data_IF_291131609961
#
_entry.id   IF_291131609961
#
_cell.length_a   1.000
_cell.length_b   1.000
_cell.length_c   1.000
_cell.angle_alpha   90.00
_cell.angle_beta   90.00
_cell.angle_gamma   90.00
#
_symmetry.space_group_name_H-M   'P 1'
#
loop_
_entity.id
_entity.type
_entity.pdbx_description
1 polymer ?
#
# COMPACT_ATOMS: atom_id res chain seq x y z
N UNK A 1 8.47 6.23 -36.61
CA UNK A 1 9.05 6.41 -35.34
C UNK A 1 8.53 6.70 -34.66
N UNK A 2 7.32 6.07 -34.10
CA UNK A 2 6.57 6.35 -32.77
C UNK A 2 6.48 5.64 -31.56
N UNK A 3 7.17 6.24 -30.86
CA UNK A 3 6.54 5.85 -29.13
C UNK A 3 7.93 6.09 -28.19
N UNK A 4 7.70 7.20 -27.18
CA UNK A 4 8.38 7.18 -26.26
C UNK A 4 7.21 8.14 -24.45
N UNK A 5 6.20 8.91 -24.99
CA UNK A 5 6.61 10.09 -23.96
C UNK A 5 4.98 10.13 -23.38
N UNK A 6 4.58 8.42 -23.38
CA UNK A 6 2.70 8.45 -22.51
C UNK A 6 3.30 7.76 -20.93
N UNK A 7 4.75 7.54 -20.83
CA UNK A 7 5.09 6.40 -19.43
C UNK A 7 5.19 8.02 -18.52
N UNK A 8 6.00 8.58 -18.91
CA UNK A 8 6.58 10.19 -17.56
C UNK A 8 5.43 10.69 -17.43
N UNK A 9 3.92 11.02 -18.29
CA UNK A 9 3.08 11.90 -18.08
C UNK A 9 1.92 11.05 -16.28
N UNK A 10 1.89 9.67 -16.17
CA UNK A 10 1.54 9.41 -15.77
C UNK A 10 2.02 9.11 -14.08
N UNK A 11 3.24 9.09 -14.21
CA UNK A 11 4.38 8.94 -13.30
C UNK A 11 4.11 10.04 -12.49
N UNK A 12 3.87 11.23 -12.86
CA UNK A 12 4.20 12.83 -12.56
C UNK A 12 2.87 12.79 -11.38
N UNK A 13 1.47 12.67 -12.58
CA UNK A 13 0.31 12.39 -12.02
C UNK A 13 0.06 11.65 -11.00
N UNK A 14 0.75 10.23 -11.08
CA UNK A 14 0.76 9.47 -10.00
C UNK A 14 1.71 10.13 -8.56
N UNK A 15 2.26 10.75 -8.44
CA UNK A 15 3.19 11.76 -7.77
C UNK A 15 2.41 12.64 -6.72
N UNK A 16 1.54 13.53 -7.55
CA UNK A 16 0.43 14.33 -7.11
C UNK A 16 -1.00 13.80 -6.29
N UNK A 17 -0.72 12.45 -6.55
CA UNK A 17 -2.03 11.99 -5.96
C UNK A 17 -1.65 10.81 -5.01
N UNK A 18 -0.29 10.19 -5.01
CA UNK A 18 -0.14 9.57 -4.01
C UNK A 18 0.37 9.86 -2.95
N UNK A 19 0.02 11.93 -2.80
CA UNK A 19 0.35 12.42 -1.55
C UNK A 19 1.55 12.14 -0.88
N UNK A 20 2.09 13.39 0.08
CA UNK A 20 3.07 13.11 0.57
C UNK A 20 2.93 12.19 1.94
N UNK A 21 3.05 10.71 1.82
CA UNK A 21 2.54 9.41 2.86
C UNK A 21 4.28 9.95 4.19
N UNK A 22 4.83 10.54 3.56
CA UNK A 22 5.74 11.40 5.32
C UNK A 22 5.39 11.58 5.79
N UNK A 23 4.14 12.28 6.45
CA UNK A 23 3.32 12.36 7.39
C UNK A 23 2.81 11.67 7.78
N UNK A 24 2.79 10.31 7.46
CA UNK A 24 1.88 8.91 7.75
C UNK A 24 3.36 8.12 8.05
N UNK A 25 4.14 7.93 7.72
CA UNK A 25 5.01 7.88 8.12
C UNK A 25 5.85 8.01 9.21
N UNK A 26 5.65 9.57 9.60
CA UNK A 26 6.44 10.31 10.27
C UNK A 26 5.90 9.90 11.69
N UNK A 27 4.70 9.81 11.71
CA UNK A 27 4.26 9.03 13.18
C UNK A 27 4.44 8.09 13.24
N UNK A 28 4.53 6.78 12.19
CA UNK A 28 4.99 5.61 12.78
C UNK A 28 6.43 5.86 13.01
N UNK A 29 7.23 6.71 12.50
CA UNK A 29 8.59 7.36 13.01
C UNK A 29 8.68 8.36 14.24
N UNK A 30 7.78 8.74 14.92
CA UNK A 30 7.61 9.06 16.22
C UNK A 30 7.21 8.16 17.21
N UNK A 31 7.96 8.53 18.54
CA UNK A 31 7.80 7.60 19.42
C UNK A 31 6.38 7.01 20.12
N UNK A 32 5.03 7.58 19.70
CA UNK A 32 3.84 7.07 19.59
C UNK A 32 3.86 6.32 18.47
N UNK A 33 3.94 6.34 17.53
CA UNK A 33 3.23 5.35 16.63
C UNK A 33 4.85 4.53 16.58
N UNK A 34 5.33 4.56 17.19
CA UNK A 34 7.04 3.07 17.30
C UNK A 34 6.36 2.28 18.46
N UNK A 35 5.83 2.73 19.23
CA UNK A 35 5.43 2.52 20.72
C UNK A 35 3.81 1.19 20.12
N UNK A 36 3.36 2.02 18.81
CA UNK A 36 2.22 1.23 18.25
C UNK A 36 2.78 0.19 17.88
N UNK A 37 3.92 0.35 17.02
CA UNK A 37 4.90 -0.70 16.24
C UNK A 37 5.77 -1.65 17.27
N UNK A 38 6.07 -1.46 18.35
CA UNK A 38 6.95 -2.14 18.82
C UNK A 38 6.41 -3.31 19.94
N UNK A 39 5.11 -3.78 19.32
CA UNK A 39 4.29 -4.92 20.25
C UNK A 39 3.53 -6.22 19.37
N UNK A 40 3.92 -6.25 18.21
CA UNK A 40 3.43 -7.23 17.58
C UNK A 40 4.56 -8.44 16.81
N UNK A 41 3.59 -9.43 16.39
CA UNK A 41 4.60 -10.71 15.54
C UNK A 41 5.41 -10.22 14.63
N UNK A 42 5.98 -9.01 14.68
CA UNK A 42 7.04 -8.88 13.58
C UNK A 42 8.20 -8.65 14.22
N UNK A 43 8.72 -8.88 15.84
CA UNK A 43 9.44 -9.09 16.51
C UNK A 43 10.62 -7.91 16.30
N UNK A 44 10.85 -7.07 15.47
CA UNK A 44 11.40 -5.81 15.60
C UNK A 44 10.77 -4.66 15.15
N UNK A 45 10.31 -3.88 16.16
CA UNK A 45 9.44 -2.75 15.98
C UNK A 45 11.02 -1.58 15.46
N UNK A 46 10.27 -0.69 14.71
CA UNK A 46 11.21 0.49 13.93
C UNK A 46 11.78 1.52 14.99
N UNK A 47 11.38 1.29 16.23
CA UNK A 47 12.46 2.02 17.36
C UNK A 47 13.37 1.20 17.92
N UNK A 48 13.35 -0.13 17.69
CA UNK A 48 14.75 -1.12 18.20
C UNK A 48 15.70 -1.34 16.77
N UNK A 49 15.29 -0.60 15.70
CA UNK A 49 16.50 -0.69 14.53
C UNK A 49 16.93 0.29 15.00
N UNK A 50 18.71 -0.09 15.10
CA UNK A 50 19.42 1.14 15.78
C UNK A 50 20.98 1.09 14.17
N UNK A 51 20.45 0.08 13.66
CA UNK A 51 21.70 0.36 12.71
C UNK A 51 20.99 -0.20 10.52
N UNK A 52 22.01 0.07 10.11
CA UNK A 52 21.51 -0.27 8.53
C UNK A 52 21.20 -1.68 8.45
N UNK A 53 21.75 -2.78 8.94
CA UNK A 53 21.48 -4.45 8.84
C UNK A 53 20.39 -4.75 9.72
N UNK A 54 19.68 -4.59 10.81
CA UNK A 54 18.77 -4.27 11.50
C UNK A 54 17.34 -3.83 10.10
N UNK A 55 18.01 -2.55 9.70
CA UNK A 55 17.22 -1.75 9.05
C UNK A 55 16.80 -2.66 7.69
N UNK A 56 17.62 -2.95 7.27
CA UNK A 56 17.70 -4.31 6.08
C UNK A 56 16.59 -5.27 6.37
N UNK A 57 17.01 -5.68 7.73
CA UNK A 57 16.08 -7.39 7.91
C UNK A 57 14.70 -6.63 8.27
N UNK A 58 14.13 -5.47 8.67
CA UNK A 58 13.40 -5.25 9.00
C UNK A 58 12.42 -4.93 7.98
N UNK A 59 12.92 -4.02 6.56
CA UNK A 59 12.13 -4.17 5.43
C UNK A 59 11.99 -5.53 4.62
N UNK A 60 12.97 -6.62 4.64
CA UNK A 60 13.41 -7.77 3.85
C UNK A 60 11.60 -8.65 5.17
N UNK A 61 11.48 -8.65 6.44
CA UNK A 61 10.39 -9.10 6.77
C UNK A 61 9.30 -8.18 6.61
N UNK A 62 9.07 -7.05 6.76
CA UNK A 62 7.93 -6.27 5.99
C UNK A 62 7.64 -6.60 4.53
N UNK A 63 8.39 -6.76 3.61
CA UNK A 63 8.57 -7.49 2.22
C UNK A 63 7.27 -8.99 2.34
N UNK A 64 8.33 -9.51 3.04
CA UNK A 64 7.30 -11.34 2.61
C UNK A 64 7.07 -11.91 3.77
N UNK A 65 6.09 -11.11 4.50
CA UNK A 65 5.37 -11.12 5.40
C UNK A 65 4.03 -10.46 5.33
N UNK A 66 4.40 -9.32 4.80
CA UNK A 66 3.30 -8.11 5.05
C UNK A 66 3.01 -7.57 3.38
N UNK A 67 3.79 -6.63 2.83
CA UNK A 67 3.38 -6.11 1.56
C UNK A 67 3.21 -7.15 0.29
N UNK A 68 4.02 -8.27 -0.10
CA UNK A 68 3.85 -9.45 -1.06
C UNK A 68 2.61 -10.19 -0.70
N UNK A 69 2.34 -11.04 0.58
CA UNK A 69 1.51 -12.13 0.62
C UNK A 69 -0.21 -11.38 1.56
N UNK A 70 -0.06 -9.65 1.76
CA UNK A 70 -1.00 -8.92 2.20
C UNK A 70 -1.63 -8.23 1.89
N UNK A 71 -0.21 -7.09 1.63
CA UNK A 71 -0.84 -5.50 0.86
C UNK A 71 -1.17 -5.46 -0.87
N UNK A 72 -0.50 -6.39 -0.96
CA UNK A 72 -0.71 -6.82 -2.84
C UNK A 72 -1.28 -7.22 -3.30
N UNK A 73 -2.07 -8.79 -2.51
CA UNK A 73 -3.44 -9.29 -2.94
C UNK A 73 -4.68 -8.18 -2.25
N UNK A 74 -4.86 -7.45 -1.60
CA UNK A 74 -6.01 -7.01 -1.04
C UNK A 74 -5.62 -5.67 -2.02
N UNK A 75 -4.63 -5.05 -2.46
CA UNK A 75 -4.72 -4.18 -3.45
C UNK A 75 -5.57 -4.15 -4.48
N UNK A 76 -4.82 -5.18 -5.11
CA UNK A 76 -5.63 -6.26 -6.66
C UNK A 76 -7.07 -6.60 -6.47
N UNK A 77 -7.59 -7.40 -5.66
CA UNK A 77 -8.42 -7.26 -5.13
C UNK A 77 -9.56 -6.19 -5.16
N UNK A 78 -9.05 -5.02 -4.57
CA UNK A 78 -9.88 -4.12 -4.19
C UNK A 78 -9.73 -2.73 -5.39
N UNK A 79 -8.77 -3.17 -6.34
CA UNK A 79 -8.76 -2.84 -8.31
C UNK A 79 -9.56 -3.60 -8.85
N UNK A 80 -9.71 -4.58 -8.44
CA UNK A 80 -10.69 -5.42 -9.03
C UNK A 80 -12.52 -5.54 -8.75
N UNK A 81 -12.85 -4.89 -7.65
CA UNK A 81 -14.04 -4.65 -7.22
C UNK A 81 -14.23 -3.50 -7.36
N UNK A 82 -13.58 -2.64 -7.51
CA UNK A 82 -13.74 -0.97 -7.43
C UNK A 82 -13.96 -0.81 -9.07
N UNK A 83 -13.20 -1.78 -10.05
CA UNK A 83 -13.56 -1.55 -12.02
C UNK A 83 -14.88 -2.34 -11.93
N UNK A 84 -15.31 -3.18 -11.40
CA UNK A 84 -16.29 -3.88 -11.73
C UNK A 84 -17.53 -3.33 -11.07
N UNK A 85 -17.15 -2.36 -10.40
CA UNK A 85 -18.48 -1.26 -9.43
C UNK A 85 -19.26 -2.65 -8.11
N UNK A 86 -18.07 -3.20 -7.71
CA UNK A 86 -18.48 -4.47 -6.67
C UNK A 86 -18.24 -3.93 -5.13
N UNK A 87 -18.99 -3.05 -4.76
CA UNK A 87 -19.24 -2.23 -3.79
C UNK A 87 -19.23 -2.89 -2.31
N UNK A 88 -20.40 -3.99 -2.62
CA UNK A 88 -20.72 -4.62 -1.57
C UNK A 88 -18.94 -5.76 -1.35
N UNK A 89 -18.77 -6.33 -1.71
CA UNK A 89 -17.29 -7.07 -2.22
C UNK A 89 -16.47 -6.25 -1.86
N UNK A 90 -16.00 -4.91 -1.91
CA UNK A 90 -15.21 -4.31 -1.73
C UNK A 90 -15.48 -3.89 -0.52
N UNK A 91 -16.54 -3.84 0.42
CA UNK A 91 -16.53 -3.15 1.94
C UNK A 91 -16.57 -4.65 2.94
N UNK A 92 -16.67 -6.05 2.00
CA UNK A 92 -16.46 -7.19 2.82
C UNK A 92 -14.85 -7.54 2.52
N UNK A 93 -14.49 -7.50 1.74
CA UNK A 93 -12.41 -7.28 1.94
C UNK A 93 -12.32 -6.09 2.31
N UNK A 94 -12.61 -4.86 3.13
CA UNK A 94 -11.76 -3.77 3.67
C UNK A 94 -12.25 -4.92 5.47
N UNK A 95 -13.17 -5.36 5.56
CA UNK A 95 -13.37 -5.70 7.46
C UNK A 95 -12.92 -6.99 7.43
N UNK A 96 -12.77 -8.51 6.13
CA UNK A 96 -12.14 -9.61 6.66
C UNK A 96 -10.56 -9.07 6.56
N UNK A 97 -10.00 -8.40 5.92
CA UNK A 97 -8.38 -7.37 6.36
C UNK A 97 -8.05 -6.94 7.21
N UNK A 98 -9.70 -6.24 8.18
CA UNK A 98 -9.51 -5.68 9.60
C UNK A 98 -10.06 -6.97 10.31
N UNK A 99 -10.50 -8.14 9.87
CA UNK A 99 -10.79 -9.28 11.14
C UNK A 99 -9.46 -10.14 11.01
N UNK A 100 -8.54 -10.23 10.17
CA UNK A 100 -7.49 -10.81 9.98
C UNK A 100 -5.79 -10.02 10.38
N UNK A 101 -6.31 -8.72 10.08
CA UNK A 101 -4.92 -7.90 10.17
C UNK A 101 -5.03 -6.87 11.70
N UNK A 102 -6.16 -6.50 11.83
CA UNK A 102 -6.48 -5.03 12.59
C UNK A 102 -5.95 -5.08 14.08
N UNK A 103 -4.85 -6.49 14.32
CA UNK A 103 -4.48 -6.08 15.87
C UNK A 103 -2.95 -5.98 15.33
N UNK A 104 -2.46 -6.28 13.90
CA UNK A 104 -1.51 -5.79 13.89
C UNK A 104 -0.50 -4.56 13.74
N UNK A 105 0.11 -4.37 14.48
CA UNK A 105 1.12 -2.81 15.01
C UNK A 105 0.74 -1.91 14.02
N UNK A 106 0.89 -1.96 13.01
CA UNK A 106 0.91 -1.08 11.69
C UNK A 106 -0.70 -0.95 11.17
N UNK A 107 -1.41 -1.75 11.61
CA UNK A 107 -3.07 -1.52 11.27
C UNK A 107 -3.36 -0.30 11.27
N UNK A 108 -3.71 0.42 12.40
CA UNK A 108 -4.10 1.92 12.89
C UNK A 108 -3.40 2.90 11.66
N UNK A 109 -1.95 2.83 11.40
CA UNK A 109 -1.80 3.75 10.80
C UNK A 109 -2.16 3.57 9.34
N UNK A 110 -2.15 1.84 8.67
CA UNK A 110 -2.56 1.67 7.62
C UNK A 110 -4.09 2.44 7.39
N UNK A 111 -5.22 2.09 8.30
CA UNK A 111 -6.42 2.80 8.58
C UNK A 111 -6.13 4.04 8.34
N UNK A 112 -5.60 4.73 8.89
CA UNK A 112 -5.57 6.45 8.58
C UNK A 112 -5.14 7.07 7.87
N UNK A 113 -4.12 6.45 7.05
CA UNK A 113 -4.07 6.96 5.92
C UNK A 113 -5.17 6.72 4.55
N UNK A 114 -5.38 5.47 4.55
CA UNK A 114 -6.70 4.99 3.74
C UNK A 114 -7.45 6.01 3.70
N UNK A 115 -7.94 6.41 5.28
CA UNK A 115 -8.93 7.02 5.37
C UNK A 115 -8.91 8.53 4.99
N UNK A 116 -7.69 9.40 5.29
CA UNK A 116 -7.24 10.54 4.79
C UNK A 116 -7.06 10.45 3.38
N UNK A 117 -7.15 9.43 2.50
CA UNK A 117 -7.13 9.19 0.94
C UNK A 117 -8.15 9.43 0.60
N UNK A 118 -9.01 8.46 1.20
CA UNK A 118 -10.45 8.21 0.62
C UNK A 118 -11.24 9.58 1.07
N UNK A 119 -10.83 10.46 1.90
CA UNK A 119 -11.61 11.36 2.23
C UNK A 119 -11.29 12.97 1.12
N UNK A 120 -9.94 12.48 0.64
CA UNK A 120 -9.35 13.45 -0.45
C UNK A 120 -9.78 13.17 -1.72
N UNK A 121 -10.98 11.89 -2.09
CA UNK A 121 -11.95 11.58 -3.32
C UNK A 121 -13.40 11.76 -2.68
N UNK A 122 -13.54 12.68 -1.87
CA UNK A 122 -15.44 12.98 -1.42
C UNK A 122 -15.89 14.21 -2.47
N UNK A 123 -14.58 14.95 -3.45
CA UNK A 123 -15.86 15.67 -4.10
C UNK A 123 -15.88 15.13 -5.65
N UNK A 124 -15.34 13.54 -5.49
CA UNK A 124 -16.26 12.68 -6.94
C UNK A 124 -17.74 12.68 -6.27
N UNK A 125 -18.20 13.19 -6.89
CA UNK A 125 -19.94 12.64 -6.15
C UNK A 125 -20.65 12.19 -7.54
N UNK A 126 -20.47 12.19 -8.28
CA UNK A 126 -20.62 11.12 -9.72
C UNK A 126 -20.01 10.02 -9.25
N UNK A 127 -19.04 9.40 -8.86
CA UNK A 127 -18.05 7.95 -8.49
C UNK A 127 -19.34 7.33 -7.27
N UNK A 128 -19.60 6.65 -7.94
CA UNK A 128 -20.46 5.46 -6.75
C UNK A 128 -19.78 4.22 -6.21
N UNK A 129 -18.84 4.08 -6.05
CA UNK A 129 -18.17 2.94 -5.57
C UNK A 129 -17.52 3.85 -3.56
N UNK A 130 -16.82 5.22 -4.75
CA UNK A 130 -16.39 6.59 -3.97
C UNK A 130 -17.14 6.60 -2.50
N UNK A 131 -18.16 7.39 -2.88
CA UNK A 131 -19.33 7.78 -1.63
C UNK A 131 -20.15 6.57 -1.50
N UNK A 132 -20.04 5.22 -1.89
CA UNK A 132 -20.20 4.08 -0.93
C UNK A 132 -19.62 3.67 -0.32
N UNK A 133 -18.63 3.59 -0.76
CA UNK A 133 -17.15 3.33 0.93
C UNK A 133 -17.04 4.36 1.64
N UNK A 134 -17.22 5.92 1.62
CA UNK A 134 -17.02 6.76 2.26
C UNK A 134 -18.46 6.69 3.46
N UNK A 135 -19.39 6.16 2.66
CA UNK A 135 -20.47 6.44 3.53
C UNK A 135 -20.44 4.54 4.37
N UNK A 136 -19.88 4.15 3.90
CA UNK A 136 -19.29 2.76 4.65
C UNK A 136 -18.42 2.93 5.72
N UNK A 137 -17.65 3.68 5.89
CA UNK A 137 -16.68 4.37 6.67
C UNK A 137 -17.18 4.91 7.70
N UNK A 138 -18.38 6.27 7.11
CA UNK A 138 -18.86 6.98 8.27
C UNK A 138 -20.06 5.80 8.99
N UNK A 139 -20.54 5.02 9.07
CA UNK A 139 -21.65 4.00 9.55
C UNK A 139 -20.75 3.08 9.95
N UNK A 140 -19.33 3.45 10.34
CA UNK A 140 -18.28 1.97 10.64
C UNK A 140 -18.58 0.33 9.96
N UNK A 141 -19.17 0.35 8.84
CA UNK A 141 -19.36 -0.76 8.07
C UNK A 141 -17.84 -0.96 7.47
N UNK A 142 -16.93 -0.29 7.06
CA UNK A 142 -15.37 -0.57 6.69
C UNK A 142 -14.48 0.24 7.67
N UNK A 143 -13.38 -0.02 7.90
CA UNK A 143 -12.05 0.58 8.54
C UNK A 143 -11.56 1.49 7.80
N UNK A 144 -11.22 1.64 6.13
CA UNK A 144 -10.61 2.09 5.67
C UNK A 144 -9.24 1.96 5.17
N UNK A 145 -8.78 0.72 5.00
CA UNK A 145 -7.20 0.14 4.88
C UNK A 145 -6.44 1.20 3.86
N UNK A 146 -5.57 1.46 3.83
CA UNK A 146 -4.24 2.53 2.77
C UNK A 146 -4.64 1.12 1.51
N UNK A 147 -4.07 -0.07 1.61
CA UNK A 147 -4.20 -0.75 0.77
C UNK A 147 -5.33 -1.11 -0.15
N UNK A 148 -6.29 -1.19 0.37
CA UNK A 148 -8.03 -1.17 -0.10
C UNK A 148 -8.40 -0.05 -0.69
N UNK A 149 -8.22 0.77 -0.14
CA UNK A 149 -8.18 2.95 -0.97
C UNK A 149 -7.30 2.66 -2.14
N UNK A 150 -6.24 2.34 -1.69
CA UNK A 150 -4.89 2.67 -2.92
C UNK A 150 -5.29 1.50 -4.02
N UNK A 151 -5.90 0.67 -3.95
CA UNK A 151 -6.98 -0.76 -5.13
C UNK A 151 -7.71 -0.09 -5.67
N UNK A 152 -8.48 0.87 -5.07
CA UNK A 152 -9.73 2.15 -5.30
C UNK A 152 -9.11 3.24 -6.14
N UNK A 153 -8.17 3.41 -5.87
CA UNK A 153 -7.73 5.12 -6.75
C UNK A 153 -6.76 3.94 -8.20
N UNK A 154 -6.32 2.94 -7.72
CA UNK A 154 -5.99 2.07 -9.10
C UNK A 154 -7.01 2.42 -10.62
N UNK A 155 -7.67 1.76 -10.13
CA UNK A 155 -8.96 1.77 -10.44
C UNK A 155 -9.56 3.11 -11.12
N UNK A 156 -9.90 3.90 -10.21
CA UNK A 156 -10.52 5.19 -10.23
C UNK A 156 -9.83 6.26 -11.78
N UNK A 157 -8.25 5.88 -11.90
CA UNK A 157 -7.33 6.54 -12.43
C UNK A 157 -7.19 5.46 -13.22
N UNK A 158 -7.32 4.58 -13.75
CA UNK A 158 -6.83 3.67 -14.54
C UNK A 158 -5.59 3.66 -14.80
N UNK A 159 -4.93 3.25 -13.82
CA UNK A 159 -3.67 2.51 -13.08
C UNK A 159 -3.40 1.24 -13.71
N UNK A 160 -2.22 1.14 -14.70
CA UNK A 160 -2.20 -0.63 -14.76
C UNK A 160 -1.42 -1.22 -13.61
N UNK A 161 -2.44 -2.18 -12.90
CA UNK A 161 -2.14 -2.63 -11.45
C UNK A 161 -0.31 -3.15 -11.13
N UNK A 162 0.29 -3.69 -12.26
CA UNK A 162 1.97 -3.49 -12.21
C UNK A 162 2.67 -2.62 -11.89
N UNK A 163 2.28 -1.07 -12.43
CA UNK A 163 3.23 0.35 -12.07
C UNK A 163 2.39 0.75 -10.79
N UNK A 164 1.52 0.29 -10.44
CA UNK A 164 0.98 0.93 -9.53
C UNK A 164 1.16 0.29 -7.77
N UNK A 165 1.46 -1.14 -7.99
CA UNK A 165 2.01 -2.53 -6.73
C UNK A 165 3.85 -1.81 -7.11
N UNK A 166 4.20 -1.43 -7.94
CA UNK A 166 5.74 -1.07 -7.88
C UNK A 166 5.99 0.11 -7.40
N UNK A 167 4.72 1.14 -7.88
CA UNK A 167 5.30 2.66 -7.05
C UNK A 167 4.47 2.29 -5.44
N UNK A 168 3.53 1.56 -4.86
CA UNK A 168 3.34 1.69 -3.84
C UNK A 168 4.16 1.29 -2.84
N UNK A 169 4.96 -0.28 -3.38
CA UNK A 169 5.86 -0.64 -2.54
C UNK A 169 7.20 0.42 -2.12
N UNK A 170 7.52 0.66 -3.63
CA UNK A 170 9.10 1.85 -3.81
C UNK A 170 8.95 2.24 -2.80
N UNK A 171 7.95 3.49 -2.54
CA UNK A 171 7.10 4.44 -1.80
C UNK A 171 7.16 4.00 -0.28
N UNK A 172 6.44 2.54 0.12
CA UNK A 172 6.10 2.33 1.20
C UNK A 172 7.48 1.86 1.85
N UNK A 173 8.57 1.58 0.84
CA UNK A 173 9.98 0.77 1.80
C UNK A 173 10.41 2.93 2.22
N UNK A 174 10.55 3.32 0.87
CA UNK A 174 11.38 4.76 1.43
C UNK A 174 11.07 5.41 2.65
N UNK A 175 9.34 5.41 2.92
CA UNK A 175 8.71 6.19 3.88
C UNK A 175 9.69 5.24 5.22
N UNK A 176 9.90 4.01 4.96
CA UNK A 176 10.05 3.44 5.92
C UNK A 176 11.53 3.11 6.14
N UNK A 177 12.94 3.95 5.58
CA UNK A 177 14.14 4.33 5.20
C UNK A 177 14.13 5.49 6.29
N UNK A 178 12.81 6.57 5.41
CA UNK A 178 13.14 7.95 6.10
C UNK A 178 12.76 7.73 7.35
N UNK A 179 11.85 7.06 8.14
CA UNK A 179 11.25 6.91 9.48
C UNK A 179 12.27 6.49 10.18
N UNK A 180 13.24 5.36 9.99
CA UNK A 180 14.59 4.67 10.48
C UNK A 180 15.33 6.09 10.71
N UNK A 181 15.38 6.52 9.64
CA UNK A 181 16.53 7.43 9.83
C UNK A 181 16.15 8.80 10.98
N UNK A 182 15.74 8.66 11.41
CA UNK A 182 15.39 9.27 12.82
C UNK A 182 15.79 8.47 13.86
N UNK A 183 16.05 7.07 13.94
CA UNK A 183 16.19 6.38 15.24
C UNK A 183 18.26 6.30 15.17
N UNK A 184 18.60 6.21 14.03
CA UNK A 184 19.89 6.21 13.47
C UNK A 184 20.73 7.08 12.14
N UNK A 185 21.84 7.53 12.26
CA UNK A 185 22.29 8.40 11.11
C UNK A 185 22.05 7.49 10.03
N UNK A 186 21.61 7.68 8.90
CA UNK A 186 21.77 7.38 7.77
C UNK A 186 22.29 8.19 6.62
N UNK A 187 23.13 8.18 5.75
CA UNK A 187 23.48 8.62 4.20
C UNK A 187 22.09 8.88 3.08
N UNK A 188 22.44 9.67 2.50
CA UNK A 188 21.21 9.57 1.50
C UNK A 188 21.78 8.42 0.56
N UNK A 189 23.22 8.33 0.62
CA UNK A 189 23.87 7.23 -0.62
C UNK A 189 23.24 5.58 0.44
N UNK A 190 23.43 5.42 1.65
CA UNK A 190 22.65 4.14 2.25
C UNK A 190 21.18 4.07 2.09
N UNK A 191 20.60 5.19 2.17
CA UNK A 191 18.97 4.82 1.45
C UNK A 191 19.15 4.69 -0.12
N UNK A 192 19.55 4.81 -0.93
CA UNK A 192 19.29 4.49 -1.72
C UNK A 192 19.74 3.00 -2.28
N UNK A 193 20.56 2.92 -1.77
CA UNK A 193 21.92 1.67 -1.92
C UNK A 193 20.78 0.59 -0.61
N UNK A 194 20.10 1.34 0.37
CA UNK A 194 19.25 -0.30 0.22
C UNK A 194 17.62 -0.13 -0.19
N UNK A 195 17.45 0.66 -1.09
CA UNK A 195 15.95 1.07 -1.74
C UNK A 195 16.23 -0.14 -2.98
N UNK A 196 17.67 0.08 -3.18
CA UNK A 196 17.62 -0.45 -4.57
C UNK A 196 17.91 -1.87 -4.10
N UNK A 197 18.78 -2.43 -2.91
CA UNK A 197 18.77 -3.66 -2.95
C UNK A 197 17.46 -4.58 -2.09
N UNK A 198 16.62 -3.83 -1.39
CA UNK A 198 15.23 -4.33 -1.12
C UNK A 198 14.59 -4.68 -2.29
N UNK A 199 14.49 -3.73 -3.79
CA UNK A 199 13.43 -3.90 -4.71
C UNK A 199 14.30 -4.79 -5.50
N UNK A 200 15.28 -5.16 -5.20
CA UNK A 200 15.51 -6.81 -6.40
C UNK A 200 14.70 -7.89 -6.47
N UNK A 201 14.55 -7.88 -7.70
CA UNK A 201 13.67 -9.01 -7.61
C UNK A 201 11.91 -8.82 -7.60
N UNK A 202 11.66 -7.34 -7.12
CA UNK A 202 10.47 -6.75 -7.01
C UNK A 202 9.37 -6.91 -7.99
N UNK A 203 10.01 -6.94 -9.34
CA UNK A 203 9.45 -7.03 -10.38
C UNK A 203 8.82 -8.69 -10.47
N UNK A 204 9.47 -9.46 -10.45
CA UNK A 204 9.51 -11.01 -10.26
C UNK A 204 8.21 -11.55 -9.23
N UNK A 205 8.28 -10.80 -8.29
CA UNK A 205 7.16 -11.17 -6.88
C UNK A 205 5.71 -10.16 -7.38
N UNK A 206 5.85 -9.08 -8.29
CA UNK A 206 4.72 -8.71 -8.59
C UNK A 206 3.84 -9.69 -9.75
N UNK A 207 4.77 -10.48 -10.89
CA UNK A 207 4.32 -11.02 -11.53
C UNK A 207 4.21 -12.56 -11.08
N UNK A 208 4.38 -12.88 -10.06
CA UNK A 208 3.99 -14.10 -9.00
C UNK A 208 2.61 -13.85 -8.40
N UNK A 209 2.51 -12.62 -7.68
CA UNK A 209 0.97 -11.88 -7.48
C UNK A 209 -0.11 -11.53 -8.29
N UNK A 210 0.67 -11.32 -9.66
CA UNK A 210 -0.04 -10.97 -10.77
C UNK A 210 -0.34 -12.07 -11.50
N UNK A 211 -0.04 -13.25 -11.69
CA UNK A 211 -0.17 -14.65 -11.51
C UNK A 211 -1.53 -14.92 -12.67
N UNK A 212 -1.83 -15.46 -13.89
CA UNK A 212 -2.49 -15.58 -14.77
C UNK A 212 -4.09 -15.98 -14.13
N UNK A 213 -4.70 -14.85 -13.81
CA UNK A 213 -6.00 -14.87 -12.90
C UNK A 213 -6.56 -15.74 -14.24
N UNK A 214 -7.37 -16.82 -13.42
CA UNK A 214 -7.80 -17.83 -14.81
C UNK A 214 -9.60 -16.99 -15.06
N UNK A 215 -9.15 -16.54 -16.75
CA UNK A 215 -10.26 -16.28 -17.17
C UNK A 215 -10.50 -17.53 -17.42
N UNK A 216 -12.06 -17.23 -18.35
CA UNK A 216 -12.68 -18.84 -18.06
C UNK A 216 -12.69 -19.71 -19.01
N UNK A 217 -12.41 -21.10 -18.82
CA UNK A 217 -11.83 -22.18 -19.48
C UNK A 217 -13.64 -22.23 -20.19
N UNK A 218 -12.98 -21.75 -21.77
CA UNK A 218 -14.45 -21.76 -22.53
C UNK A 218 -14.25 -23.54 -23.31
N UNK A 219 -14.29 -24.59 -22.01
CA UNK A 219 -15.11 -25.68 -22.85
C UNK A 219 -16.01 -25.69 -23.72
N UNK A 220 -15.53 -25.00 -25.04
CA UNK A 220 -16.63 -25.93 -25.82
C UNK A 220 -16.51 -27.25 -26.05
N UNK A 221 -17.53 -27.81 -25.50
CA UNK A 221 -18.04 -29.43 -26.04
C UNK A 221 -19.83 -29.07 -26.03
#
# INVERSE_FOLDING_TARGET
MMSNSATGSKLSDLQGFAGDFAPMFEQLGSPAGLAAVTGGPFGIGLNQVSNLAELRSFLETYRDQILVPVEWPATIQACEHATRGEVRELIALDRRLDEAHGNMPFAEASRRAGRIQLKRLRPLRDNRVVQRYLKALDSGDATGWHTIVYGVMLSLYSIPLRQGLLHYATQTQASLIQSAGRCFKITDEDRTALLDQINVGIISRIETVLGPQSGPTLKIA
#
